data_IF_472899389705
#
_entry.id   IF_472899389705
#
_cell.length_a   1.000
_cell.length_b   1.000
_cell.length_c   1.000
_cell.angle_alpha   90.00
_cell.angle_beta   90.00
_cell.angle_gamma   90.00
#
_symmetry.space_group_name_H-M   'P 1'
#
loop_
_entity.id
_entity.type
_entity.pdbx_description
1 polymer ?
#
# COMPACT_ATOMS: atom_id res chain seq x y z
N UNK A 1 -4.09 1.75 18.36
CA UNK A 1 -4.46 2.05 19.48
C UNK A 1 -4.98 0.87 20.18
N UNK A 2 -4.61 0.68 21.43
CA UNK A 2 -5.36 -0.65 21.39
C UNK A 2 -6.79 -0.22 22.53
N UNK A 3 -7.58 -1.29 22.28
CA UNK A 3 -9.11 -1.16 22.80
C UNK A 3 -9.11 -1.14 24.25
N UNK A 4 -10.48 -1.33 24.90
CA UNK A 4 -10.84 -1.19 26.26
C UNK A 4 -10.20 -3.01 26.76
N UNK A 5 -10.10 -3.48 26.09
CA UNK A 5 -9.33 -5.13 26.42
C UNK A 5 -7.89 -5.29 26.23
N UNK A 6 -7.17 -4.19 25.72
CA UNK A 6 -5.37 -4.06 25.53
C UNK A 6 -5.58 -4.59 24.28
N UNK A 7 -6.20 -4.82 23.30
CA UNK A 7 -5.92 -5.08 21.93
C UNK A 7 -5.64 -4.47 20.79
N UNK A 8 -4.66 -4.34 20.25
CA UNK A 8 -4.33 -3.11 18.90
C UNK A 8 -5.48 -3.89 17.98
N UNK A 9 -5.94 -2.14 17.88
CA UNK A 9 -7.14 -2.16 16.84
C UNK A 9 -6.63 -1.06 15.83
N UNK A 10 -7.69 -1.10 14.32
CA UNK A 10 -7.29 0.38 14.12
C UNK A 10 -8.80 1.04 14.90
N UNK A 11 -8.37 2.43 14.82
CA UNK A 11 -10.06 3.41 14.75
C UNK A 11 -10.43 4.26 13.90
N UNK A 12 -11.32 4.49 13.55
CA UNK A 12 -11.63 5.44 12.96
C UNK A 12 -12.73 6.80 14.03
N UNK A 13 -12.14 7.67 13.56
CA UNK A 13 -13.10 8.74 14.52
C UNK A 13 -13.01 8.68 15.84
N UNK A 14 -11.73 7.66 16.72
CA UNK A 14 -12.08 7.55 17.83
C UNK A 14 -12.68 6.34 18.66
N UNK A 15 -13.60 5.42 17.40
CA UNK A 15 -14.01 4.28 17.61
C UNK A 15 -13.10 2.92 17.32
N UNK A 16 -13.41 1.42 17.59
CA UNK A 16 -12.67 0.57 16.78
C UNK A 16 -13.27 0.82 15.58
N UNK A 17 -12.70 0.06 14.42
CA UNK A 17 -13.05 0.01 13.17
C UNK A 17 -12.60 -1.39 12.38
N UNK A 18 -13.40 -2.54 11.99
CA UNK A 18 -12.95 -3.10 11.24
C UNK A 18 -12.92 -3.03 9.72
N UNK A 19 -11.85 -2.80 9.06
CA UNK A 19 -11.80 -2.86 7.87
C UNK A 19 -12.11 -4.01 6.83
N UNK A 20 -13.31 -3.67 5.93
CA UNK A 20 -13.43 -5.03 5.18
C UNK A 20 -12.99 -4.29 3.97
N UNK A 21 -12.10 -5.04 3.65
CA UNK A 21 -11.12 -4.38 2.33
C UNK A 21 -11.16 -5.45 0.96
N UNK A 22 -11.11 -4.48 -0.20
CA UNK A 22 -10.87 -5.53 -1.31
C UNK A 22 -10.08 -4.87 -1.90
N UNK A 23 -9.03 -5.87 -2.56
CA UNK A 23 -7.83 -5.22 -3.30
C UNK A 23 -8.64 -4.86 -5.24
N UNK A 24 -7.57 -3.40 -5.34
CA UNK A 24 -8.28 -2.92 -6.58
C UNK A 24 -6.60 -2.73 -7.20
N UNK A 25 -6.57 -3.46 -8.25
CA UNK A 25 -5.35 -2.96 -9.33
C UNK A 25 -5.89 -1.73 -10.52
N UNK A 26 -6.98 -1.58 -10.48
CA UNK A 26 -7.54 -0.50 -11.13
C UNK A 26 -7.38 -0.25 -12.67
N UNK A 27 -7.46 -1.74 -13.29
CA UNK A 27 -7.24 -1.87 -15.06
C UNK A 27 -8.75 -1.80 -15.42
N UNK A 28 -8.83 -0.76 -16.60
CA UNK A 28 -10.52 -0.76 -17.26
C UNK A 28 -10.22 -1.93 -18.63
N UNK A 29 -11.17 -2.48 -19.31
CA UNK A 29 -11.03 -2.93 -20.33
C UNK A 29 -10.51 -1.98 -22.06
N UNK A 30 -10.87 -1.01 -21.74
CA UNK A 30 -10.89 0.10 -23.20
C UNK A 30 -9.65 0.44 -22.73
N UNK A 31 -9.33 1.44 -21.54
CA UNK A 31 -8.17 2.18 -21.42
C UNK A 31 -7.39 1.68 -20.40
N UNK A 32 -7.13 0.80 -20.31
CA UNK A 32 -6.16 -0.01 -19.19
C UNK A 32 -5.77 0.59 -18.10
N UNK A 33 -5.03 1.53 -18.18
CA UNK A 33 -4.71 2.52 -16.43
C UNK A 33 -5.94 3.65 -16.56
N UNK A 34 -6.36 3.69 -17.55
CA UNK A 34 -7.24 4.95 -17.40
C UNK A 34 -8.77 4.56 -17.31
N UNK A 35 -9.35 5.37 -16.41
CA UNK A 35 -10.72 4.64 -16.62
C UNK A 35 -11.49 5.92 -17.16
N UNK A 36 -12.61 4.76 -18.46
CA UNK A 36 -13.24 5.65 -19.13
C UNK A 36 -13.88 7.08 -19.08
N UNK A 37 -14.37 7.07 -17.55
CA UNK A 37 -15.30 8.48 -17.16
C UNK A 37 -15.92 8.48 -15.85
N UNK A 38 -15.53 9.62 -14.96
CA UNK A 38 -16.12 9.36 -13.80
C UNK A 38 -17.40 8.27 -13.14
N UNK A 39 -18.28 8.45 -13.97
CA UNK A 39 -19.29 7.46 -13.97
C UNK A 39 -18.52 5.68 -13.40
N UNK A 40 -17.79 5.66 -14.34
CA UNK A 40 -16.76 4.05 -14.17
C UNK A 40 -16.72 4.00 -12.67
N UNK A 41 -15.56 5.21 -12.31
CA UNK A 41 -15.24 4.89 -11.24
C UNK A 41 -15.83 5.41 -9.77
N UNK A 42 -17.01 5.99 -10.11
CA UNK A 42 -18.13 6.42 -8.74
C UNK A 42 -19.02 4.67 -8.95
N UNK A 43 -19.21 4.39 -10.19
CA UNK A 43 -19.84 2.75 -10.12
C UNK A 43 -18.94 1.80 -9.28
N UNK A 44 -17.47 1.62 -9.91
CA UNK A 44 -16.98 0.43 -9.06
C UNK A 44 -16.81 0.58 -7.58
N UNK A 45 -16.47 2.38 -6.72
CA UNK A 45 -16.36 2.08 -5.56
C UNK A 45 -17.88 2.16 -4.61
N UNK A 46 -18.53 2.50 -5.23
CA UNK A 46 -20.16 2.50 -4.92
C UNK A 46 -20.45 1.05 -4.49
N UNK A 47 -20.44 0.44 -5.61
CA UNK A 47 -20.50 -1.06 -5.95
C UNK A 47 -19.98 -2.00 -5.05
N UNK A 48 -18.30 -1.34 -4.50
CA UNK A 48 -18.11 -2.44 -3.61
C UNK A 48 -18.43 -1.88 -2.30
N UNK A 49 -19.13 -0.38 -1.72
CA UNK A 49 -19.15 -0.32 -0.75
C UNK A 49 -21.09 -0.95 -0.33
N UNK A 50 -21.55 -1.20 -1.65
CA UNK A 50 -23.09 -1.68 -1.27
C UNK A 50 -22.99 -3.22 -1.55
N UNK A 51 -21.99 -3.52 -1.47
CA UNK A 51 -21.35 -5.19 -1.36
C UNK A 51 -20.96 -5.36 0.11
N UNK A 52 -20.91 -4.32 0.80
CA UNK A 52 -20.25 -4.02 2.48
C UNK A 52 -18.94 -4.09 2.40
N UNK A 53 -18.10 -3.67 1.74
CA UNK A 53 -16.91 -3.09 1.78
C UNK A 53 -16.79 -1.87 2.48
N UNK A 54 -15.85 -1.30 3.18
CA UNK A 54 -15.63 -0.22 3.42
C UNK A 54 -13.99 0.23 3.10
N UNK A 55 -13.38 -0.75 3.00
CA UNK A 55 -11.93 -0.10 2.45
C UNK A 55 -11.96 -0.59 1.24
N UNK A 56 -10.88 0.28 0.27
CA UNK A 56 -10.14 -0.54 -0.96
C UNK A 56 -8.59 -0.31 -0.81
N UNK A 57 -8.00 -1.48 -1.05
CA UNK A 57 -6.59 -1.16 -1.17
C UNK A 57 -6.36 -0.65 -2.67
N UNK A 58 -5.57 0.05 -3.06
CA UNK A 58 -5.32 0.69 -4.58
C UNK A 58 -3.83 0.25 -4.53
N UNK A 59 -3.84 -1.10 -5.49
CA UNK A 59 -2.61 -1.85 -5.42
C UNK A 59 -1.47 -1.25 -6.63
N UNK A 60 -0.57 -1.01 -5.84
CA UNK A 60 0.69 -0.51 -6.81
C UNK A 60 0.59 0.54 -8.02
N UNK A 61 -0.77 1.29 -8.00
CA UNK A 61 -1.27 1.81 -8.72
C UNK A 61 -1.39 3.09 -8.41
N UNK A 62 -1.07 4.34 -8.99
CA UNK A 62 -1.67 6.14 -8.57
C UNK A 62 -3.17 6.04 -9.38
N UNK A 63 -3.99 6.60 -9.09
CA UNK A 63 -5.72 7.21 -9.62
C UNK A 63 -4.96 8.67 -10.24
N UNK A 64 -6.13 8.67 -10.70
CA UNK A 64 -6.42 10.55 -10.94
C UNK A 64 -6.86 10.70 -9.59
N UNK A 65 -6.72 12.39 -9.23
CA UNK A 65 -6.77 12.78 -8.06
C UNK A 65 -8.48 12.49 -8.07
N UNK A 66 -9.50 12.80 -9.06
CA UNK A 66 -10.77 12.88 -8.91
C UNK A 66 -11.45 11.41 -8.48
N UNK A 67 -10.64 10.48 -8.58
CA UNK A 67 -11.12 9.09 -8.06
C UNK A 67 -10.64 8.71 -6.53
N UNK A 68 -9.83 9.58 -5.73
CA UNK A 68 -10.00 9.60 -4.60
C UNK A 68 -11.04 10.99 -3.84
N UNK A 69 -10.76 11.81 -4.94
CA UNK A 69 -12.11 12.73 -4.63
C UNK A 69 -14.06 11.48 -4.38
N UNK A 70 -13.85 10.87 -5.31
CA UNK A 70 -14.94 10.06 -5.01
C UNK A 70 -15.13 8.99 -4.35
N UNK A 71 -14.01 8.78 -3.64
CA UNK A 71 -13.36 8.20 -2.48
C UNK A 71 -13.88 8.80 -1.12
N UNK A 72 -13.01 9.99 -0.86
CA UNK A 72 -13.98 10.95 -0.24
C UNK A 72 -15.16 11.35 -0.17
N UNK A 73 -15.83 11.54 -1.08
CA UNK A 73 -17.20 12.28 -0.93
C UNK A 73 -18.43 10.49 -0.74
N UNK A 74 -17.68 9.74 -0.85
CA UNK A 74 -18.57 8.06 -1.00
C UNK A 74 -18.37 7.59 0.55
N UNK A 75 -17.44 8.18 1.22
CA UNK A 75 -16.80 7.44 2.18
C UNK A 75 -16.31 6.15 2.51
N UNK A 76 -15.22 5.43 1.11
CA UNK A 76 -14.77 4.63 0.97
C UNK A 76 -13.25 4.26 1.48
N UNK A 77 -12.58 4.24 2.82
CA UNK A 77 -11.55 4.07 2.58
C UNK A 77 -10.73 3.91 1.74
N UNK A 78 -9.30 4.29 1.71
CA UNK A 78 -7.91 3.89 0.89
C UNK A 78 -7.22 3.18 1.61
N UNK A 79 -6.54 1.92 0.94
CA UNK A 79 -4.85 1.93 1.38
C UNK A 79 -4.59 2.17 0.23
N UNK A 80 -3.44 3.03 0.19
CA UNK A 80 -2.41 3.78 -1.04
C UNK A 80 -1.17 2.71 -1.26
N UNK A 81 -0.81 1.80 -1.57
CA UNK A 81 0.29 1.25 -2.45
C UNK A 81 1.36 2.29 -3.06
N UNK A 82 2.65 2.43 -2.75
CA UNK A 82 3.70 3.05 -3.64
C UNK A 82 3.54 2.66 -5.38
N UNK A 83 4.21 3.06 -5.81
CA UNK A 83 4.47 2.21 -7.47
C UNK A 83 5.95 1.44 -7.42
N UNK A 84 5.38 0.23 -6.85
CA UNK A 84 6.26 -0.55 -6.61
C UNK A 84 6.64 -1.56 -7.90
N UNK A 85 7.72 -1.77 -8.05
CA UNK A 85 8.69 -2.27 -9.58
C UNK A 85 10.31 -2.13 -9.01
N UNK A 86 10.89 -2.63 -10.23
CA UNK A 86 12.20 -2.61 -10.64
C UNK A 86 12.72 -3.52 -11.92
N UNK A 87 13.63 -4.32 -12.05
CA UNK A 87 14.11 -5.28 -12.73
C UNK A 87 13.34 -6.54 -11.79
N UNK A 88 13.62 -7.90 -13.08
CA UNK A 88 13.52 -9.07 -12.43
C UNK A 88 13.71 -9.47 -11.04
N UNK A 89 12.75 -9.75 -10.43
CA UNK A 89 13.86 -10.16 -8.88
C UNK A 89 13.33 -12.32 -9.38
N UNK A 90 14.76 -12.51 -8.17
CA UNK A 90 14.62 -14.03 -8.45
C UNK A 90 13.72 -14.99 -7.14
N UNK A 91 12.19 -15.26 -8.45
CA UNK A 91 10.92 -16.13 -8.02
C UNK A 91 11.33 -16.78 -6.63
N UNK A 92 12.72 -17.77 -6.75
CA UNK A 92 13.08 -18.91 -6.27
C UNK A 92 13.36 -17.80 -4.24
N UNK A 93 13.85 -16.91 -4.84
CA UNK A 93 13.65 -15.79 -3.28
C UNK A 93 12.90 -15.31 -2.95
N UNK A 94 12.11 -14.24 -3.32
CA UNK A 94 10.99 -13.29 -3.40
C UNK A 94 9.79 -14.60 -3.01
N UNK A 95 9.32 -15.70 -3.62
CA UNK A 95 8.25 -16.13 -3.56
C UNK A 95 8.59 -17.31 -2.15
N UNK A 96 9.06 -18.08 -3.49
CA UNK A 96 9.37 -19.49 -2.72
C UNK A 96 10.41 -20.10 -1.13
N UNK A 97 11.31 -19.08 -1.16
CA UNK A 97 11.82 -19.15 0.24
C UNK A 97 11.43 -17.73 0.97
N UNK A 98 10.59 -16.88 0.87
CA UNK A 98 10.13 -16.13 1.59
C UNK A 98 8.84 -16.29 1.98
N UNK A 99 7.90 -17.62 1.30
CA UNK A 99 7.41 -18.14 1.85
C UNK A 99 7.18 -19.22 3.02
N UNK A 100 8.40 -20.10 2.56
CA UNK A 100 8.88 -20.65 3.94
C UNK A 100 9.26 -20.49 5.15
N UNK A 101 10.22 -19.20 5.01
CA UNK A 101 11.05 -18.60 5.92
C UNK A 101 9.28 -18.09 6.99
N UNK A 102 8.51 -17.04 6.10
CA UNK A 102 7.25 -16.85 7.09
C UNK A 102 6.71 -18.00 7.59
N UNK A 103 6.19 -19.01 7.08
CA UNK A 103 6.02 -20.67 7.47
C UNK A 103 5.97 -20.85 8.90
N UNK A 104 8.05 -20.97 9.00
CA UNK A 104 8.75 -21.00 10.23
C UNK A 104 8.86 -20.00 11.13
N UNK A 105 8.12 -19.05 11.01
CA UNK A 105 8.22 -17.70 11.64
C UNK A 105 9.44 -17.16 11.50
N UNK A 106 10.32 -17.08 10.42
CA UNK A 106 11.43 -16.22 10.43
C UNK A 106 11.82 -15.00 9.51
N UNK A 107 11.99 -13.95 9.73
CA UNK A 107 11.34 -12.62 9.31
C UNK A 107 12.96 -12.58 8.04
N UNK A 108 12.30 -12.66 6.94
CA UNK A 108 13.31 -12.68 5.72
C UNK A 108 13.61 -11.35 6.00
N UNK A 109 15.16 -10.75 5.26
CA UNK A 109 15.65 -9.31 5.18
C UNK A 109 15.82 -8.86 3.86
N UNK A 110 15.44 -7.89 3.88
CA UNK A 110 15.26 -6.95 2.65
C UNK A 110 16.67 -6.21 2.17
N UNK A 111 18.17 -7.27 2.85
CA UNK A 111 19.34 -6.91 2.64
C UNK A 111 19.69 -7.17 0.87
N UNK A 112 19.29 -8.20 0.47
CA UNK A 112 19.48 -9.11 -0.70
C UNK A 112 18.86 -8.37 -2.16
N UNK A 113 19.22 -6.95 -2.20
CA UNK A 113 18.09 -5.95 -2.99
C UNK A 113 18.98 -6.69 -4.48
N UNK A 114 19.59 -7.78 -4.73
CA UNK A 114 19.59 -7.71 -5.97
C UNK A 114 19.12 -9.08 -6.71
N UNK A 115 18.81 -9.56 -5.58
CA UNK A 115 17.47 -10.67 -5.49
C UNK A 115 15.92 -9.97 -5.88
N UNK A 116 15.58 -9.04 -5.29
CA UNK A 116 14.75 -8.29 -5.28
C UNK A 116 14.59 -7.15 -6.61
N UNK A 117 15.28 -7.09 -7.50
CA UNK A 117 15.32 -6.49 -8.53
C UNK A 117 15.57 -5.21 -8.48
N UNK A 118 15.96 -4.41 -7.26
CA UNK A 118 16.44 -3.18 -6.66
C UNK A 118 17.87 -2.69 -6.96
N UNK A 119 18.95 -3.34 -7.36
CA UNK A 119 20.17 -3.06 -7.35
C UNK A 119 20.42 -1.37 -8.17
N UNK A 120 19.50 -0.90 -8.72
CA UNK A 120 20.38 -0.13 -9.60
C UNK A 120 20.08 1.36 -8.56
N UNK A 121 20.87 2.52 -7.85
CA UNK A 121 20.89 3.19 -7.46
C UNK A 121 20.05 4.34 -8.36
N UNK A 122 20.18 4.60 -9.69
CA UNK A 122 19.05 5.31 -10.02
C UNK A 122 17.82 5.33 -9.96
N UNK A 123 17.08 3.51 -10.25
CA UNK A 123 16.02 3.56 -9.78
C UNK A 123 15.59 3.19 -8.63
N UNK A 124 16.46 3.45 -7.28
CA UNK A 124 16.26 3.87 -5.66
C UNK A 124 15.88 4.80 -5.73
N UNK A 125 16.61 6.25 -5.90
CA UNK A 125 16.69 7.46 -5.88
C UNK A 125 14.91 7.72 -6.64
N UNK A 126 14.92 7.47 -7.72
CA UNK A 126 13.69 7.34 -8.76
C UNK A 126 12.32 7.36 -7.87
N UNK A 127 12.09 6.07 -6.66
CA UNK A 127 11.38 5.38 -6.10
C UNK A 127 11.23 6.28 -5.20
N UNK A 128 12.29 6.28 -4.27
CA UNK A 128 12.33 7.43 -3.34
C UNK A 128 11.57 8.82 -3.76
N UNK A 129 12.09 9.30 -4.56
CA UNK A 129 11.12 10.59 -5.56
C UNK A 129 10.05 10.67 -5.48
N UNK A 130 9.37 9.59 -6.70
CA UNK A 130 8.10 8.96 -6.31
C UNK A 130 7.20 8.98 -5.29
N UNK A 131 7.68 8.24 -4.50
CA UNK A 131 6.67 8.13 -2.95
C UNK A 131 6.88 9.26 -2.28
N UNK A 132 7.71 10.37 -2.13
CA UNK A 132 7.18 11.48 -1.76
C UNK A 132 6.76 12.53 -2.12
N UNK A 133 6.51 12.22 -3.52
CA UNK A 133 5.78 13.03 -4.59
C UNK A 133 4.12 12.60 -4.02
N UNK A 134 3.98 11.28 -4.26
CA UNK A 134 3.05 10.68 -4.24
C UNK A 134 2.30 10.76 -2.96
N UNK A 135 2.87 11.20 -1.79
CA UNK A 135 2.27 11.18 -0.14
C UNK A 135 2.03 12.88 -0.70
N UNK A 136 2.65 13.88 -1.15
CA UNK A 136 2.37 14.91 -1.21
C UNK A 136 1.08 15.45 -1.54
N UNK A 137 0.81 14.78 -3.14
CA UNK A 137 -0.22 14.90 -4.23
C UNK A 137 -1.36 14.72 -3.53
N UNK A 138 -1.29 13.34 -2.79
CA UNK A 138 -2.42 12.54 -2.34
C UNK A 138 -3.00 13.22 -0.68
N UNK A 139 -1.74 14.05 -0.17
CA UNK A 139 -2.13 14.32 1.58
C UNK A 139 -3.37 14.88 1.43
N UNK A 140 -4.09 15.66 0.90
CA UNK A 140 -5.14 16.12 0.87
C UNK A 140 -6.51 15.97 0.80
N UNK A 141 -6.41 14.51 0.71
CA UNK A 141 -7.38 12.76 0.40
C UNK A 141 -7.69 12.63 1.95
N UNK A 142 -8.87 12.64 2.74
CA UNK A 142 -9.30 12.14 4.13
C UNK A 142 -9.59 10.63 3.82
N UNK A 143 -10.02 9.93 2.95
CA UNK A 143 -9.96 8.32 2.12
C UNK A 143 -8.98 7.24 2.36
N UNK A 144 -7.63 8.27 2.57
CA UNK A 144 -6.55 7.58 2.67
C UNK A 144 -5.97 7.39 3.99
N UNK A 145 -5.72 6.19 4.43
CA UNK A 145 -5.95 6.21 5.86
C UNK A 145 -4.78 5.47 6.17
N UNK A 146 -4.10 4.81 5.02
CA UNK A 146 -2.42 3.89 5.43
C UNK A 146 -1.77 4.47 4.05
N UNK A 147 -0.41 4.05 4.09
CA UNK A 147 0.28 4.32 2.99
C UNK A 147 0.93 2.89 3.10
N UNK A 148 1.00 2.04 2.10
CA UNK A 148 1.56 0.39 1.89
C UNK A 148 2.87 0.67 0.98
N UNK A 149 4.22 0.73 1.71
CA UNK A 149 5.67 1.43 0.90
C UNK A 149 5.62 -0.36 -0.24
N UNK A 150 5.99 -0.86 0.39
CA UNK A 150 6.26 -2.38 -0.74
C UNK A 150 5.30 -3.20 -0.56
N UNK A 151 5.10 -4.17 -1.48
CA UNK A 151 4.24 -4.85 -2.07
C UNK A 151 5.18 -6.88 -1.88
N UNK A 152 4.81 -7.86 -1.46
CA UNK A 152 5.51 -8.65 -2.01
C UNK A 152 7.47 -8.88 -2.25
N UNK A 153 7.93 -8.09 -1.50
CA UNK A 153 9.12 -8.02 -1.79
C UNK A 153 10.26 -7.57 -3.02
N UNK A 154 8.90 -7.37 -4.48
CA UNK A 154 9.12 -6.95 -5.48
C UNK A 154 9.98 -5.35 -5.35
N UNK A 155 11.23 -5.08 -5.72
CA UNK A 155 11.72 -4.26 -5.99
C UNK A 155 12.28 -3.59 -4.61
N UNK A 156 11.87 -4.64 -3.49
CA UNK A 156 11.78 -3.78 -1.95
C UNK A 156 13.58 -3.24 -1.78
N UNK A 157 13.72 -2.24 -0.75
CA UNK A 157 14.80 -2.14 -0.54
C UNK A 157 14.61 -1.18 0.89
N UNK A 158 15.97 -1.35 1.64
CA UNK A 158 15.67 -0.15 2.74
C UNK A 158 14.47 -0.01 3.55
N UNK A 159 13.95 -0.89 3.77
CA UNK A 159 12.47 -0.60 3.74
C UNK A 159 12.04 0.20 5.06
N UNK A 160 12.96 0.05 6.21
CA UNK A 160 12.83 1.01 7.70
C UNK A 160 13.13 2.55 7.15
N UNK A 161 14.43 2.40 6.18
CA UNK A 161 14.43 3.86 5.76
C UNK A 161 13.26 4.43 4.46
N UNK A 162 12.91 3.90 3.76
CA UNK A 162 11.40 4.23 3.54
C UNK A 162 10.21 4.63 4.02
N UNK A 163 10.21 3.95 5.09
CA UNK A 163 9.19 3.72 6.21
C UNK A 163 9.28 5.66 7.20
N UNK A 164 10.50 5.26 7.63
CA UNK A 164 10.65 6.73 8.02
C UNK A 164 10.90 7.98 7.06
N UNK A 165 10.92 7.83 5.72
CA UNK A 165 10.46 9.03 5.05
C UNK A 165 9.03 8.81 4.82
N UNK A 166 8.47 8.16 4.52
CA UNK A 166 6.75 8.28 4.46
C UNK A 166 6.10 9.18 5.84
N UNK A 167 6.46 8.86 7.21
CA UNK A 167 6.44 9.15 8.08
C UNK A 167 6.89 10.55 8.56
N UNK A 168 8.02 11.11 7.74
CA UNK A 168 8.27 12.64 8.03
C UNK A 168 7.57 13.51 7.01
N UNK A 169 6.93 12.62 5.63
CA UNK A 169 5.99 13.39 4.42
C UNK A 169 4.68 13.26 5.40
N UNK A 170 3.91 12.33 6.35
CA UNK A 170 2.89 12.06 6.59
C UNK A 170 3.03 11.91 8.24
N UNK A 171 3.05 12.33 9.52
CA UNK A 171 3.16 11.55 10.07
C UNK A 171 1.49 11.27 11.16
N UNK A 172 0.50 11.45 10.27
CA UNK A 172 -1.14 11.13 10.65
C UNK A 172 -1.53 10.05 10.66
N UNK A 173 -0.84 9.34 9.06
CA UNK A 173 -1.81 8.73 8.90
C UNK A 173 -0.99 7.21 8.88
N UNK A 174 -1.17 6.03 9.22
CA UNK A 174 -0.87 4.59 9.20
C UNK A 174 0.27 3.69 8.31
N UNK A 175 1.05 2.91 8.47
CA UNK A 175 2.23 2.52 7.31
C UNK A 175 2.28 1.38 7.41
N UNK A 176 2.08 0.25 6.43
CA UNK A 176 2.01 -0.70 6.19
C UNK A 176 3.83 -0.87 5.40
N UNK A 177 4.43 -1.16 6.16
CA UNK A 177 5.60 -1.14 5.59
C UNK A 177 6.31 -2.58 4.50
N UNK A 178 5.32 -2.88 4.25
CA UNK A 178 5.65 -4.38 3.66
C UNK A 178 4.51 -5.22 2.96
N UNK A 179 3.50 -5.05 2.66
CA UNK A 179 2.67 -6.08 2.65
C UNK A 179 3.05 -7.49 1.94
N UNK A 180 2.55 -8.22 2.77
CA UNK A 180 3.15 -10.20 2.24
C UNK A 180 4.46 -10.38 3.29
N UNK A 181 5.39 -10.63 2.06
CA UNK A 181 6.85 -11.06 2.70
C UNK A 181 7.74 -9.83 3.00
N UNK A 182 8.84 -10.29 3.42
CA UNK A 182 9.72 -9.24 3.78
C UNK A 182 9.28 -8.22 4.61
N UNK A 183 8.53 -8.28 5.66
CA UNK A 183 8.45 -7.46 6.75
C UNK A 183 9.46 -7.07 7.63
N UNK A 184 10.00 -5.93 7.52
CA UNK A 184 10.79 -5.51 8.50
C UNK A 184 10.58 -5.02 10.20
N UNK A 185 9.09 -5.02 10.10
CA UNK A 185 8.60 -5.10 11.42
C UNK A 185 8.84 -3.26 11.91
N UNK A 186 8.69 -2.83 11.22
CA UNK A 186 8.88 -0.93 11.25
C UNK A 186 7.39 -0.23 11.04
N UNK A 187 6.50 -0.93 10.18
CA UNK A 187 5.26 -0.31 9.98
C UNK A 187 4.05 -0.46 11.11
N UNK A 188 3.44 0.52 11.46
CA UNK A 188 2.09 0.33 11.84
C UNK A 188 1.30 -1.05 12.17
N UNK A 189 1.36 -1.78 10.93
CA UNK A 189 0.46 -2.66 10.33
C UNK A 189 1.52 -3.67 9.78
N UNK A 190 1.41 -4.70 10.03
CA UNK A 190 1.55 -5.86 9.45
C UNK A 190 0.64 -6.82 8.49
N UNK A 191 0.08 -6.60 7.35
CA UNK A 191 -0.49 -7.64 6.54
C UNK A 191 -0.03 -9.06 6.10
#
# INVERSE_FOLDING_TARGET
KNDKEGIPRIFLNNEPYFEKGVLDQGYWPDGLYTPPCDEAMIYDIQKMKDLGFNMIRKHIKIEPQRWYYHCDRIGMLVWQDMVNGGRDYKSWYVTYMATAMEGMHIRAKDTRIHLMGRQDPAGQRQFEKEMKETVRLLYNHPSIVTWVIFNEGWGQFQTKKMTDIVRAEDPYRLTDSASGWFDQGCGDIRS
#
